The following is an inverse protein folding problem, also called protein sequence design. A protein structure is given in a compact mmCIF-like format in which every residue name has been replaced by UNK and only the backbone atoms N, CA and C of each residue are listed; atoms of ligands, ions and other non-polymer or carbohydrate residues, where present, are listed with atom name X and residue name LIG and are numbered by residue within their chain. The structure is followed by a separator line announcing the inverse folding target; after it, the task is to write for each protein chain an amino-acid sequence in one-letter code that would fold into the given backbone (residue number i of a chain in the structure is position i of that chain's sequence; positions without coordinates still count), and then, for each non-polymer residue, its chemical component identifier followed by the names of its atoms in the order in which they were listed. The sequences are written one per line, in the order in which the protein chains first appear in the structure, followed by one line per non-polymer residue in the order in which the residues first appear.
data_IF_828723285097
#
_entry.id   IF_828723285097
#
_cell.length_a   1.000
_cell.length_b   1.000
_cell.length_c   1.000
_cell.angle_alpha   90.00
_cell.angle_beta   90.00
_cell.angle_gamma   90.00
#
_symmetry.space_group_name_H-M   'P 1'
#
loop_
_entity.id
_entity.type
_entity.pdbx_description
1 polymer ?
#
# COMPACT_ATOMS: atom_id res chain seq x y z
N UNK A 1 17.52 -4.74 -4.88
CA UNK A 1 16.32 -3.62 -5.55
C UNK A 1 15.30 -3.67 -6.12
N UNK A 2 14.73 -4.37 -5.29
CA UNK A 2 13.06 -4.00 -5.48
C UNK A 2 11.73 -3.97 -4.99
N UNK A 3 12.50 -3.04 -3.85
CA UNK A 3 12.49 -2.26 -2.16
C UNK A 3 12.13 -0.70 -2.76
N UNK A 4 13.03 -0.21 -3.63
CA UNK A 4 13.12 1.13 -4.10
C UNK A 4 12.30 1.50 -5.07
N UNK A 5 11.19 1.23 -5.51
CA UNK A 5 9.95 0.97 -6.23
C UNK A 5 8.98 1.86 -5.91
N UNK A 6 9.11 1.38 -4.36
CA UNK A 6 7.49 1.95 -3.72
C UNK A 6 8.11 3.60 -3.24
N UNK A 7 9.53 3.94 -3.42
CA UNK A 7 9.76 5.36 -2.84
C UNK A 7 9.82 6.33 -4.45
N UNK A 8 10.13 5.63 -5.59
CA UNK A 8 10.20 6.28 -6.47
C UNK A 8 9.12 6.65 -7.58
N UNK A 9 8.32 6.06 -7.05
CA UNK A 9 6.64 6.39 -8.43
C UNK A 9 6.49 7.19 -7.42
N UNK A 10 6.27 8.33 -5.94
CA UNK A 10 6.07 9.17 -5.76
C UNK A 10 6.95 10.11 -5.65
N UNK A 11 8.10 10.60 -6.10
CA UNK A 11 8.55 11.24 -6.54
C UNK A 11 8.39 12.02 -7.84
N UNK A 12 7.84 11.62 -8.24
CA UNK A 12 8.28 12.43 -9.93
C UNK A 12 6.88 13.28 -10.23
N UNK A 13 6.25 14.13 -10.01
CA UNK A 13 5.83 15.09 -10.44
C UNK A 13 5.06 14.91 -11.66
N UNK A 14 3.68 15.03 -11.78
CA UNK A 14 2.73 14.98 -12.64
C UNK A 14 2.00 16.31 -12.22
N UNK A 15 1.88 17.23 -13.03
CA UNK A 15 1.34 18.87 -13.30
C UNK A 15 -0.17 18.27 -13.69
N UNK A 16 -0.85 18.51 -13.12
CA UNK A 16 -2.47 18.76 -13.43
C UNK A 16 -2.72 19.44 -15.21
N UNK A 17 -3.27 18.16 -15.96
CA UNK A 17 -3.38 18.98 -17.28
C UNK A 17 -4.42 17.74 -17.39
N UNK A 18 -6.00 18.63 -17.57
CA UNK A 18 -7.15 17.99 -17.93
C UNK A 18 -7.49 17.12 -19.35
N UNK A 19 -6.77 15.99 -19.40
CA UNK A 19 -6.92 15.15 -20.54
C UNK A 19 -7.32 13.76 -20.13
N UNK A 20 -7.63 13.16 -21.19
CA UNK A 20 -7.39 11.31 -20.91
C UNK A 20 -7.18 10.76 -20.00
N UNK A 21 -5.43 11.71 -20.23
CA UNK A 21 -4.09 10.68 -19.13
C UNK A 21 -4.39 10.94 -17.83
N UNK A 22 -5.02 11.28 -17.09
CA UNK A 22 -5.40 11.75 -15.95
C UNK A 22 -6.04 9.92 -15.78
N UNK A 23 -7.21 9.52 -16.21
CA UNK A 23 -7.63 8.10 -16.23
C UNK A 23 -6.82 7.28 -15.88
N UNK A 24 -6.10 7.07 -17.36
CA UNK A 24 -5.46 6.06 -17.12
C UNK A 24 -4.35 5.72 -16.31
N UNK A 25 -3.43 7.17 -15.76
CA UNK A 25 -2.80 7.38 -14.61
C UNK A 25 -3.36 6.66 -13.43
N UNK A 26 -4.49 6.70 -13.10
CA UNK A 26 -5.09 6.20 -11.98
C UNK A 26 -5.28 4.97 -11.36
N UNK A 27 -6.03 4.42 -12.99
CA UNK A 27 -5.73 2.95 -12.60
C UNK A 27 -4.85 2.29 -12.89
N UNK A 28 -3.39 2.57 -13.87
CA UNK A 28 -2.19 2.37 -13.56
C UNK A 28 -1.47 2.14 -12.67
N UNK A 29 -1.98 3.28 -11.87
CA UNK A 29 -1.15 3.63 -10.13
C UNK A 29 -1.71 2.56 -9.36
N UNK A 30 -3.50 2.05 -9.34
CA UNK A 30 -3.62 0.88 -8.66
C UNK A 30 -3.19 -0.12 -8.70
N UNK A 31 -2.82 -0.37 -10.35
CA UNK A 31 -2.26 -1.79 -10.60
C UNK A 31 -0.86 -2.17 -9.94
N UNK A 32 -0.09 -1.00 -10.41
CA UNK A 32 1.33 -0.94 -10.15
C UNK A 32 1.76 -1.23 -8.42
N UNK A 33 0.36 -0.48 -7.71
CA UNK A 33 0.56 -0.42 -6.05
C UNK A 33 0.05 -2.00 -5.63
N UNK A 34 -1.17 -2.77 -6.49
CA UNK A 34 -1.05 -3.85 -6.05
C UNK A 34 -0.27 -4.65 -6.44
N UNK A 35 0.66 -4.50 -7.54
CA UNK A 35 1.23 -5.48 -8.18
C UNK A 35 2.87 -5.51 -7.02
N UNK A 36 3.37 -4.13 -6.35
CA UNK A 36 3.86 -3.92 -5.38
C UNK A 36 3.64 -4.55 -4.02
N UNK A 37 2.46 -4.50 -3.68
CA UNK A 37 2.28 -5.27 -2.52
C UNK A 37 2.15 -6.69 -2.37
N UNK A 38 1.95 -6.91 -4.05
CA UNK A 38 2.41 -8.87 -4.55
C UNK A 38 3.81 -9.15 -4.48
N UNK A 39 4.25 -8.06 -4.72
CA UNK A 39 6.13 -8.02 -4.48
C UNK A 39 6.75 -8.05 -3.47
N UNK A 40 6.23 -7.08 -2.36
CA UNK A 40 6.21 -7.22 -1.00
C UNK A 40 6.44 -8.53 -0.37
N UNK A 41 4.71 -9.23 -0.55
CA UNK A 41 4.29 -10.76 0.17
C UNK A 41 5.57 -11.92 0.06
N UNK A 42 5.80 -11.45 -1.73
CA UNK A 42 6.77 -12.65 -1.81
C UNK A 42 8.10 -12.52 -1.54
N UNK A 43 8.32 -11.15 -0.99
CA UNK A 43 10.57 -10.92 -0.42
C UNK A 43 10.18 -11.29 0.81
N UNK A 44 8.84 -11.08 1.22
CA UNK A 44 9.08 -11.17 2.82
C UNK A 44 8.71 -12.80 3.09
N UNK A 45 8.44 -13.65 2.72
CA UNK A 45 7.92 -15.00 2.44
C UNK A 45 9.11 -15.91 2.08
N UNK A 46 10.08 -15.39 0.89
CA UNK A 46 11.35 -16.29 0.78
C UNK A 46 12.45 -15.21 0.45
N UNK A 47 12.72 -14.29 1.41
CA UNK A 47 14.05 -13.85 1.40
C UNK A 47 15.10 -14.19 1.32
N UNK A 48 15.83 -14.00 0.40
CA UNK A 48 17.42 -14.44 0.02
C UNK A 48 18.41 -14.58 1.29
N UNK A 49 19.04 -15.35 1.63
CA UNK A 49 19.46 -15.72 2.83
C UNK A 49 20.57 -15.01 3.43
N UNK A 50 21.16 -14.40 2.45
CA UNK A 50 22.58 -13.22 2.45
C UNK A 50 21.62 -11.83 3.20
N UNK A 51 20.68 -11.78 2.61
CA UNK A 51 19.75 -10.12 3.04
C UNK A 51 18.35 -10.48 3.68
N UNK A 52 18.40 -11.63 4.43
CA UNK A 52 17.07 -11.90 4.74
C UNK A 52 16.82 -10.86 6.69
N UNK A 53 17.90 -10.52 6.84
CA UNK A 53 17.72 -10.01 8.36
C UNK A 53 18.19 -8.30 8.02
N UNK A 54 18.31 -8.20 7.09
CA UNK A 54 17.88 -6.59 6.64
C UNK A 54 17.01 -6.37 6.28
N UNK A 55 16.27 -7.09 5.03
CA UNK A 55 15.27 -6.88 4.81
C UNK A 55 13.83 -7.46 6.08
N UNK A 56 14.58 -7.92 6.62
CA UNK A 56 12.96 -8.15 7.87
C UNK A 56 13.43 -6.79 9.14
N UNK A 57 14.66 -6.54 8.96
CA UNK A 57 14.47 -4.49 9.84
C UNK A 57 13.73 -3.51 9.42
N UNK A 58 13.92 -3.92 7.41
CA UNK A 58 13.35 -2.94 6.77
C UNK A 58 11.82 -3.09 6.82
N UNK A 59 11.34 -4.01 6.78
CA UNK A 59 9.90 -4.27 6.57
C UNK A 59 9.47 -4.41 8.03
N UNK A 60 10.09 -4.67 9.19
CA UNK A 60 9.36 -4.24 10.59
C UNK A 60 9.35 -2.92 10.85
N UNK A 61 10.53 -2.40 10.08
CA UNK A 61 10.40 -0.39 10.55
C UNK A 61 9.74 0.58 9.28
N UNK A 62 9.42 -0.42 8.39
CA UNK A 62 8.16 0.11 7.25
C UNK A 62 6.70 -0.37 7.71
N UNK A 63 6.37 -1.28 8.13
CA UNK A 63 5.31 -2.40 8.03
C UNK A 63 3.96 -1.48 8.64
N UNK A 64 4.16 -0.48 9.78
CA UNK A 64 2.99 0.56 9.78
C UNK A 64 2.92 1.49 8.80
N UNK A 65 3.65 2.09 7.89
CA UNK A 65 3.55 2.94 6.99
C UNK A 65 2.74 2.57 5.99
N UNK A 66 3.49 1.33 5.71
CA UNK A 66 2.83 0.94 4.42
C UNK A 66 1.49 0.13 5.02
N UNK A 67 0.93 -0.51 5.93
CA UNK A 67 -0.29 -0.62 5.96
C UNK A 67 -1.26 0.29 6.59
N UNK A 68 -0.63 1.94 7.05
CA UNK A 68 -2.06 3.35 6.64
C UNK A 68 -2.03 3.77 5.24
N UNK A 69 -0.40 3.56 4.36
CA UNK A 69 -1.19 3.57 3.21
C UNK A 69 -2.32 3.18 2.74
N UNK A 70 -2.09 1.93 2.97
CA UNK A 70 -3.26 0.81 2.26
C UNK A 70 -4.83 0.79 2.82
N UNK A 71 -4.95 1.14 4.46
CA UNK A 71 -5.94 1.85 4.87
C UNK A 71 -6.10 3.08 4.06
N UNK A 72 -5.96 4.09 3.69
CA UNK A 72 -5.60 5.26 3.85
C UNK A 72 -6.77 4.95 1.57
N UNK A 73 -5.98 3.71 1.21
CA UNK A 73 -6.08 3.54 -0.16
C UNK A 73 -8.04 3.30 -0.36
N UNK A 74 -7.73 2.06 0.61
CA UNK A 74 -9.22 1.29 0.68
C UNK A 74 -10.25 2.29 1.30
N UNK A 75 -9.84 3.38 2.19
CA UNK A 75 -10.96 4.79 2.21
C UNK A 75 -11.29 5.81 1.12
N UNK A 76 -10.41 5.64 0.42
CA UNK A 76 -10.92 5.95 -0.95
C UNK A 76 -9.64 7.68 -1.06
N UNK A 77 -8.65 7.31 -0.64
CA UNK A 77 -7.95 8.53 -1.05
C UNK A 77 -7.13 7.37 -2.10
N UNK A 78 -6.51 8.46 -3.15
CA UNK A 78 -5.66 8.35 -4.60
C UNK A 78 -4.34 7.55 -4.16
N UNK A 79 -3.93 6.80 -5.07
CA UNK A 79 -2.75 6.13 -5.04
C UNK A 79 -1.79 7.54 -5.67
N UNK A 80 -0.81 7.06 -4.56
CA UNK A 80 0.54 8.47 -4.97
C UNK A 80 -0.12 9.78 -3.78
N UNK A 81 -1.11 9.44 -3.25
CA UNK A 81 -1.24 11.01 -2.42
C UNK A 81 -0.63 10.29 -1.22
N UNK A 82 0.01 11.76 -0.35
CA UNK A 82 1.01 11.85 1.23
C UNK A 82 0.09 11.55 2.10
N UNK A 83 0.27 10.29 2.69
CA UNK A 83 -0.48 10.35 3.60
C UNK A 83 0.29 10.16 5.09
N UNK A 84 0.14 10.88 5.89
CA UNK A 84 0.77 10.87 7.08
C UNK A 84 0.54 9.93 8.08
N UNK A 85 0.96 10.01 9.62
CA UNK A 85 1.24 8.84 9.55
C UNK A 85 -0.31 8.32 10.66
N UNK A 86 -1.00 9.06 10.86
CA UNK A 86 -2.58 8.80 11.16
C UNK A 86 -3.28 8.36 10.09
N UNK A 87 -2.92 8.61 8.79
CA UNK A 87 -3.84 7.75 7.67
C UNK A 87 -4.67 8.84 6.99
N UNK A 88 -3.95 10.53 7.40
CA UNK A 88 -4.98 11.67 6.73
C UNK A 88 -4.50 11.98 5.49
N UNK A 89 -4.88 12.49 4.41
CA UNK A 89 -4.24 13.29 3.25
C UNK A 89 -3.95 14.24 3.63
N UNK A 90 -2.73 14.73 3.67
CA UNK A 90 -1.88 16.00 3.43
C UNK A 90 -2.27 17.33 2.65
N UNK A 91 -2.46 16.93 1.46
CA UNK A 91 -3.03 17.43 0.65
C UNK A 91 -4.04 16.93 -0.12
N UNK A 92 -5.28 17.53 0.21
CA UNK A 92 -6.31 17.03 -0.62
C UNK A 92 -7.01 18.06 -1.77
N UNK A 93 -5.94 18.26 -2.33
CA UNK A 93 -6.40 18.73 -3.78
C UNK A 93 -7.75 18.03 -4.74
N UNK A 94 -7.75 16.95 -4.77
CA UNK A 94 -8.28 16.20 -5.80
C UNK A 94 -9.86 15.12 -4.70
N UNK A 95 -10.77 15.97 -4.74
CA UNK A 95 -11.75 15.27 -4.22
C UNK A 95 -11.68 13.71 -4.92
N UNK A 96 -12.09 13.24 -3.91
CA UNK A 96 -12.35 11.55 -3.90
C UNK A 96 -12.82 10.63 -5.01
N UNK A 97 -12.10 10.11 -5.43
CA UNK A 97 -12.83 9.30 -6.46
C UNK A 97 -13.46 8.47 -6.41
N UNK A 98 -14.96 8.64 -6.55
CA UNK A 98 -15.92 7.75 -6.72
C UNK A 98 -15.85 6.19 -7.12
N UNK A 99 -14.77 5.73 -8.25
CA UNK A 99 -14.52 5.05 -8.54
C UNK A 99 -13.60 4.25 -8.62
N UNK A 100 -12.79 3.98 -7.73
CA UNK A 100 -11.90 2.94 -7.13
C UNK A 100 -12.57 1.58 -6.98
N UNK A 101 -12.51 0.87 -8.45
CA UNK A 101 -13.33 0.07 -8.77
C UNK A 101 -13.22 -1.19 -7.77
N UNK A 102 -14.09 -2.14 -7.42
CA UNK A 102 -14.41 -2.85 -6.39
C UNK A 102 -13.40 -3.96 -6.07
N UNK A 103 -12.85 -4.31 -7.31
CA UNK A 103 -11.23 -5.08 -7.24
C UNK A 103 -10.28 -4.62 -6.82
N UNK A 104 -10.36 -3.30 -7.04
CA UNK A 104 -8.66 -2.69 -6.54
C UNK A 104 -8.97 -2.69 -4.87
N UNK A 105 -9.90 -2.69 -3.94
CA UNK A 105 -9.97 -2.62 -2.75
C UNK A 105 -10.28 -3.58 -2.55
N UNK A 106 -10.39 -4.90 -3.36
CA UNK A 106 -10.68 -6.03 -2.49
C UNK A 106 -9.18 -6.71 -2.77
N UNK A 107 -8.63 -6.56 -3.86
CA UNK A 107 -6.90 -7.25 -3.88
C UNK A 107 -5.87 -6.36 -2.69
N UNK A 108 -6.19 -5.19 -2.26
CA UNK A 108 -5.53 -4.60 -1.05
C UNK A 108 -5.80 -4.77 -0.11
N UNK A 109 -7.32 -5.09 0.12
CA UNK A 109 -7.65 -5.21 1.68
C UNK A 109 -7.01 -7.30 1.95
N UNK A 110 -7.51 -7.70 0.71
CA UNK A 110 -6.92 -9.47 1.35
C UNK A 110 -5.52 -9.66 0.68
N UNK A 111 -4.77 -8.42 0.30
CA UNK A 111 -2.94 -8.42 0.28
C UNK A 111 -2.39 -7.74 1.77
N UNK A 112 -3.59 -7.20 2.19
CA UNK A 112 -3.42 -6.40 3.22
C UNK A 112 -3.45 -7.40 4.77
N UNK A 113 -4.32 -8.21 4.56
CA UNK A 113 -3.97 -9.26 5.52
C UNK A 113 -3.07 -10.33 5.53
N UNK A 114 -2.51 -10.30 4.21
CA UNK A 114 -1.24 -11.41 4.31
C UNK A 114 0.19 -10.68 5.19
N UNK A 115 0.30 -9.38 4.92
CA UNK A 115 1.09 -8.27 4.66
C UNK A 115 1.55 -7.98 6.69
N UNK A 116 0.25 -8.31 7.02
CA UNK A 116 0.34 -8.19 8.11
C UNK A 116 0.64 -9.51 9.32
N UNK A 117 -0.04 -10.60 8.26
CA UNK A 117 0.93 -11.62 8.84
C UNK A 117 2.58 -12.48 8.63
N UNK A 118 2.63 -11.88 7.81
CA UNK A 118 4.18 -11.85 6.89
C UNK A 118 4.72 -10.78 7.96
N UNK A 119 4.60 -9.70 8.22
CA UNK A 119 5.44 -8.40 9.28
C UNK A 119 5.47 -9.05 10.73
N UNK A 120 4.00 -9.46 11.04
CA UNK A 120 4.14 -10.11 12.21
C UNK A 120 5.20 -11.87 12.56
N UNK A 121 5.21 -12.21 11.35
CA UNK A 121 6.40 -13.14 11.59
C UNK A 121 7.80 -13.00 11.58
N UNK A 122 8.01 -12.03 10.86
CA UNK A 122 9.06 -10.88 10.33
C UNK A 122 9.75 -9.99 11.55
N UNK A 123 9.06 -10.51 12.84
CA UNK A 123 8.90 -9.14 14.06
C UNK A 123 8.91 -8.37 14.39
N UNK A 124 7.67 -7.62 13.73
CA UNK A 124 6.65 -6.23 14.12
C UNK A 124 6.01 -6.84 14.82
N UNK A 125 5.68 -5.90 15.84
CA UNK A 125 4.43 -6.00 16.84
C UNK A 125 3.16 -6.35 16.34
N UNK A 126 2.26 -7.45 16.89
CA UNK A 126 1.02 -8.04 16.43
C UNK A 126 0.13 -6.71 16.77
N UNK A 127 0.37 -6.15 18.33
CA UNK A 127 -0.76 -5.45 18.37
C UNK A 127 -0.81 -4.27 17.73
N UNK A 128 0.44 -3.74 17.31
CA UNK A 128 0.05 -1.99 16.78
C UNK A 128 -0.60 -2.77 15.08
N UNK A 129 -0.13 -3.83 14.70
CA UNK A 129 -0.80 -4.34 12.91
C UNK A 129 -2.15 -5.31 12.76
N UNK A 130 -3.16 -5.63 14.18
CA UNK A 130 -3.80 -6.08 14.18
C UNK A 130 -5.30 -5.17 13.59
N UNK A 131 -5.11 -4.20 14.19
CA UNK A 131 -6.55 -3.11 13.89
C UNK A 131 -6.30 -2.81 12.01
N UNK A 132 -4.89 -3.07 11.53
CA UNK A 132 -5.45 -2.70 9.81
C UNK A 132 -6.07 -4.15 9.43
N UNK A 133 -5.51 -5.21 10.14
CA UNK A 133 -6.40 -6.63 9.88
C UNK A 133 -8.00 -6.38 9.55
N UNK A 134 -8.27 -6.49 10.84
CA UNK A 134 -9.67 -5.90 11.29
C UNK A 134 -10.19 -5.13 10.12
N UNK A 135 -9.46 -3.65 9.72
CA UNK A 135 -10.22 -2.83 8.71
C UNK A 135 -10.08 -3.09 7.53
N UNK A 136 -9.14 -4.04 7.11
CA UNK A 136 -9.67 -4.95 5.76
C UNK A 136 -10.49 -5.84 5.30
N UNK A 137 -11.16 -6.30 6.60
CA UNK A 137 -12.30 -7.22 6.18
C UNK A 137 -13.64 -6.26 6.17
N UNK A 138 -13.70 -5.18 6.07
CA UNK A 138 -14.84 -4.35 6.02
C UNK A 138 -14.90 -4.82 3.87
N UNK A 139 -13.76 -4.81 3.26
CA UNK A 139 -13.66 -4.72 1.80
C UNK A 139 -13.74 -6.01 1.15
N UNK A 140 -13.48 -7.31 1.51
CA UNK A 140 -13.17 -8.50 1.36
C UNK A 140 -14.94 -9.61 1.46
N UNK A 141 -15.19 -8.84 2.25
CA UNK A 141 -17.24 -10.13 1.88
C UNK A 141 -18.18 -9.11 1.79
N UNK A 142 -18.14 -7.78 1.15
CA UNK A 142 -18.62 -7.34 0.60
C UNK A 142 -19.05 -7.67 -1.21
#
# INVERSE_FOLDING_TARGET
MMVFLVLIVCFHQTIPTHDPGERHSKQHNEEIFVLSLKTMVYTVRGPPKILRTLLFIIFARRARDILVACNAYLEGALVGSEINKDGGVVNQAERKCSSSKSKFKSDVAGLMKVLVRNFVESGSPETELESFRIAAQKYIYK
#
